data_IF_938435924150
#
_entry.id   IF_938435924150
#
_cell.length_a   1.000
_cell.length_b   1.000
_cell.length_c   1.000
_cell.angle_alpha   90.00
_cell.angle_beta   90.00
_cell.angle_gamma   90.00
#
_symmetry.space_group_name_H-M   'P 1'
#
loop_
_entity.id
_entity.type
_entity.pdbx_description
1 polymer ?
#
# COMPACT_ATOMS: atom_id res chain seq x y z
N UNK A 1 43.60 -3.34 -2.31
CA UNK A 1 42.68 -4.45 -1.81
C UNK A 1 41.89 -4.40 -0.78
N UNK A 2 40.75 -4.72 -0.72
CA UNK A 2 39.35 -4.03 -1.42
C UNK A 2 38.58 -4.07 -0.67
N UNK A 3 37.57 -3.30 -0.79
CA UNK A 3 36.28 -3.59 -0.62
C UNK A 3 36.08 -4.06 0.88
N UNK A 4 36.14 -2.43 1.71
CA UNK A 4 34.74 -1.96 2.91
C UNK A 4 33.71 -1.53 1.80
N UNK A 5 32.82 -2.09 1.15
CA UNK A 5 31.49 -1.80 0.83
C UNK A 5 30.86 -1.26 1.51
N UNK A 6 31.05 0.28 1.74
CA UNK A 6 29.83 1.19 2.05
C UNK A 6 28.41 0.79 1.33
N UNK A 7 27.75 -0.08 1.87
CA UNK A 7 26.61 -0.45 1.55
C UNK A 7 25.83 1.10 1.05
N UNK A 8 25.72 2.15 0.23
CA UNK A 8 25.05 3.38 0.03
C UNK A 8 23.60 2.79 0.02
N UNK A 9 23.06 2.74 1.60
CA UNK A 9 21.67 3.10 1.22
C UNK A 9 21.08 3.90 0.80
N UNK A 10 20.88 2.96 -0.38
CA UNK A 10 19.78 3.76 -1.77
C UNK A 10 18.65 4.17 -0.59
N UNK A 11 17.85 5.56 -0.89
CA UNK A 11 16.95 5.89 -0.41
C UNK A 11 15.46 5.18 -1.00
N UNK A 12 14.64 5.16 -0.50
CA UNK A 12 13.70 4.08 -1.47
C UNK A 12 13.45 4.73 -2.04
N UNK A 13 12.71 6.16 -2.85
CA UNK A 13 11.99 6.79 -3.48
C UNK A 13 13.43 6.95 -4.35
N UNK A 14 14.59 6.97 -4.07
CA UNK A 14 15.23 7.16 -5.69
C UNK A 14 15.48 5.84 -6.49
N UNK A 15 15.62 4.26 -5.44
CA UNK A 15 15.48 3.19 -5.90
C UNK A 15 14.32 3.28 -6.71
N UNK A 16 12.85 3.45 -6.57
CA UNK A 16 11.75 3.61 -6.85
C UNK A 16 12.06 4.70 -8.29
N UNK A 17 12.48 6.01 -8.43
CA UNK A 17 12.88 6.36 -9.28
C UNK A 17 13.78 5.53 -10.21
N UNK A 18 14.61 5.12 -10.01
CA UNK A 18 15.82 4.39 -10.97
C UNK A 18 15.02 3.03 -11.55
N UNK A 19 13.69 2.59 -10.69
CA UNK A 19 13.92 1.34 -11.38
C UNK A 19 12.74 1.58 -12.28
N UNK A 20 11.51 2.50 -11.44
CA UNK A 20 10.14 2.80 -12.63
C UNK A 20 9.78 3.78 -13.17
N UNK A 21 11.16 4.77 -13.49
CA UNK A 21 10.97 5.95 -13.90
C UNK A 21 10.52 7.21 -13.10
N UNK A 22 9.71 6.87 -11.80
CA UNK A 22 9.01 8.28 -11.43
C UNK A 22 9.16 8.02 -9.27
N UNK A 23 9.15 8.52 -8.66
CA UNK A 23 8.71 8.61 -7.64
C UNK A 23 7.27 8.76 -6.89
N UNK A 24 7.42 8.75 -5.93
CA UNK A 24 5.95 9.43 -5.25
C UNK A 24 6.32 9.67 -4.10
N UNK A 25 5.58 10.48 -3.23
CA UNK A 25 5.74 11.19 -1.68
C UNK A 25 4.25 11.90 -0.96
N UNK A 26 4.28 11.48 0.09
CA UNK A 26 3.09 12.11 0.74
C UNK A 26 3.09 13.72 1.10
N UNK A 27 1.92 14.45 1.02
CA UNK A 27 2.17 15.42 0.95
C UNK A 27 0.35 16.09 2.09
N UNK A 28 0.45 17.44 1.66
CA UNK A 28 -0.84 18.16 2.34
C UNK A 28 -1.67 17.78 1.09
N UNK A 29 -2.65 17.64 0.86
CA UNK A 29 -3.75 17.27 -0.24
C UNK A 29 -4.25 18.33 -0.43
N UNK A 30 -4.11 18.88 -2.03
CA UNK A 30 -4.81 19.90 -2.63
C UNK A 30 -6.32 19.88 -2.59
N UNK A 31 -6.48 19.09 -1.77
CA UNK A 31 -8.44 19.10 -1.12
C UNK A 31 -8.66 19.38 -0.13
N UNK A 32 -9.86 20.51 0.08
CA UNK A 32 -9.86 21.01 1.44
C UNK A 32 -10.26 20.16 2.28
N UNK A 33 -9.29 19.69 3.48
CA UNK A 33 -9.92 19.39 4.72
C UNK A 33 -9.53 17.72 4.41
N UNK A 34 -8.94 17.35 3.17
CA UNK A 34 -8.80 15.81 3.04
C UNK A 34 -7.48 15.78 3.45
N UNK A 35 -6.91 16.02 4.40
CA UNK A 35 -5.73 15.73 5.21
C UNK A 35 -3.96 15.47 4.10
N UNK A 36 -3.67 14.38 3.85
CA UNK A 36 -2.72 13.52 3.57
C UNK A 36 -3.22 13.46 2.19
N UNK A 37 -2.22 13.64 1.39
CA UNK A 37 -2.17 13.10 -0.34
C UNK A 37 -0.98 12.33 -0.43
N UNK A 38 -1.45 11.82 -1.55
CA UNK A 38 0.23 10.94 -2.56
C UNK A 38 0.48 11.69 -3.83
N UNK A 39 1.39 11.77 -4.05
CA UNK A 39 1.69 13.32 -4.80
C UNK A 39 2.89 12.35 -5.77
N UNK A 40 3.21 12.54 -7.09
CA UNK A 40 3.95 12.14 -8.01
C UNK A 40 4.97 13.32 -7.73
N UNK A 41 6.12 13.19 -7.55
CA UNK A 41 7.28 13.79 -6.88
C UNK A 41 8.34 13.99 -7.72
N UNK A 42 8.65 12.91 -8.43
CA UNK A 42 10.01 12.73 -9.58
C UNK A 42 9.53 11.80 -10.97
N UNK A 43 9.68 12.14 -11.86
CA UNK A 43 9.65 11.37 -13.08
C UNK A 43 7.87 11.70 -13.77
N UNK A 44 7.71 10.13 -14.10
CA UNK A 44 6.52 10.33 -14.81
C UNK A 44 5.69 8.93 -15.14
N UNK A 45 4.28 8.73 -14.58
CA UNK A 45 3.85 7.67 -14.45
C UNK A 45 3.25 7.20 -15.38
N UNK A 46 3.73 6.29 -16.77
CA UNK A 46 2.78 6.11 -18.03
C UNK A 46 1.73 5.63 -17.43
N UNK A 47 0.32 5.62 -18.34
CA UNK A 47 -1.31 5.15 -18.01
C UNK A 47 -0.73 3.34 -17.78
N UNK A 48 -1.52 3.03 -17.17
CA UNK A 48 -1.50 1.24 -16.90
C UNK A 48 -0.37 0.87 -16.17
N UNK A 49 0.48 1.65 -15.43
CA UNK A 49 1.48 1.64 -14.43
C UNK A 49 0.90 1.20 -12.88
N UNK A 50 1.16 0.38 -12.15
CA UNK A 50 1.24 0.52 -10.55
C UNK A 50 2.05 1.65 -9.71
N UNK A 51 1.25 2.47 -9.48
CA UNK A 51 1.79 3.50 -8.97
C UNK A 51 1.80 3.65 -7.13
N UNK A 52 1.21 2.87 -6.60
CA UNK A 52 1.04 2.44 -5.09
C UNK A 52 -0.09 1.21 -4.63
N UNK A 53 0.29 0.66 -3.74
CA UNK A 53 -0.16 -0.68 -3.03
C UNK A 53 -0.75 0.03 -1.47
N UNK A 54 -2.07 -0.37 -1.34
CA UNK A 54 -2.96 -0.36 -0.77
C UNK A 54 -2.48 -1.14 0.50
N UNK A 55 -2.15 -0.92 2.04
CA UNK A 55 -1.45 -1.28 2.69
C UNK A 55 -2.45 -2.09 4.10
N UNK A 56 -2.38 -3.05 4.54
CA UNK A 56 -3.06 -3.42 5.68
C UNK A 56 -3.41 -5.13 6.21
N UNK A 57 -3.98 -4.91 7.18
CA UNK A 57 -4.53 -6.31 7.63
C UNK A 57 -5.48 -6.73 6.68
N UNK A 58 -5.74 -7.99 6.25
CA UNK A 58 -6.40 -8.88 5.65
C UNK A 58 -7.75 -9.71 6.48
N UNK A 59 -8.87 -9.55 6.54
CA UNK A 59 -10.17 -9.68 7.26
C UNK A 59 -10.73 -10.68 6.04
N UNK A 60 -10.49 -11.98 6.25
CA UNK A 60 -11.65 -12.95 5.12
C UNK A 60 -13.01 -12.22 6.00
N UNK A 61 -13.73 -13.27 4.75
CA UNK A 61 -15.22 -13.28 5.36
C UNK A 61 -15.62 -13.52 6.59
N UNK A 62 -16.41 -13.03 7.47
CA UNK A 62 -16.73 -13.24 9.12
C UNK A 62 -15.36 -13.73 9.75
N UNK A 63 -14.36 -12.51 9.57
CA UNK A 63 -13.72 -12.60 10.57
C UNK A 63 -13.77 -11.23 11.40
N UNK A 64 -13.60 -10.97 12.76
CA UNK A 64 -13.79 -10.27 13.35
C UNK A 64 -12.95 -8.85 13.20
N UNK A 65 -13.96 -7.93 12.62
CA UNK A 65 -13.15 -6.35 12.28
C UNK A 65 -14.13 -4.88 13.39
N UNK A 66 -15.12 -5.47 14.00
CA UNK A 66 -16.07 -4.63 14.54
C UNK A 66 -15.22 -3.68 15.50
N UNK A 67 -14.13 -3.42 16.26
CA UNK A 67 -13.85 -2.64 17.03
C UNK A 67 -12.72 -1.76 16.07
N UNK A 68 -11.92 -2.63 15.15
CA UNK A 68 -10.85 -1.51 14.34
C UNK A 68 -11.86 -0.95 13.20
N UNK A 69 -13.11 -1.47 13.09
CA UNK A 69 -13.86 -0.64 11.85
C UNK A 69 -14.38 0.21 12.44
N UNK A 70 -14.99 0.60 13.60
CA UNK A 70 -15.60 1.49 14.08
C UNK A 70 -15.17 3.33 13.74
N UNK A 71 -15.61 3.85 12.91
CA UNK A 71 -14.93 4.96 12.47
C UNK A 71 -13.73 5.26 11.84
N UNK A 72 -13.35 4.07 11.06
CA UNK A 72 -12.06 3.78 10.65
C UNK A 72 -12.46 4.01 8.94
N UNK A 73 -12.03 5.10 8.79
CA UNK A 73 -12.24 5.60 6.94
C UNK A 73 -11.27 4.34 5.66
N UNK A 74 -10.30 3.82 6.69
CA UNK A 74 -9.20 3.53 6.13
C UNK A 74 -9.52 1.78 5.78
N UNK A 75 -10.96 1.40 6.25
CA UNK A 75 -11.46 0.18 5.80
C UNK A 75 -11.50 0.08 4.34
N UNK A 76 -11.12 -0.74 3.37
CA UNK A 76 -11.20 -1.17 2.31
C UNK A 76 -11.45 -2.25 2.25
N UNK A 77 -12.88 -2.84 1.60
CA UNK A 77 -13.86 -3.65 1.08
C UNK A 77 -13.36 -4.21 -0.27
N UNK A 78 -12.62 -5.11 -0.40
CA UNK A 78 -12.95 -5.93 -1.80
C UNK A 78 -14.18 -6.45 -2.18
N UNK A 79 -14.04 -6.52 -3.69
CA UNK A 79 -15.49 -7.55 -4.17
C UNK A 79 -15.81 -8.58 -3.86
N UNK A 80 -15.28 -9.98 -3.62
CA UNK A 80 -15.52 -10.82 -2.87
C UNK A 80 -15.68 -10.33 -0.92
N UNK A 81 -16.12 -9.63 -0.73
CA UNK A 81 -16.29 -8.98 0.87
C UNK A 81 -15.19 -9.34 1.63
N UNK A 82 -14.18 -9.42 1.09
CA UNK A 82 -12.54 -9.53 1.75
C UNK A 82 -12.06 -7.91 2.33
N UNK A 83 -12.04 -7.32 3.59
CA UNK A 83 -11.97 -6.62 3.54
C UNK A 83 -10.36 -6.39 4.21
N UNK A 84 -9.84 -5.03 3.95
CA UNK A 84 -8.50 -4.68 4.45
C UNK A 84 -8.33 -3.21 5.36
N UNK A 85 -7.54 -3.44 6.72
CA UNK A 85 -7.86 -2.48 7.27
C UNK A 85 -6.46 -1.63 7.10
N UNK A 86 -6.56 -0.51 6.26
CA UNK A 86 -5.11 0.38 6.21
C UNK A 86 -4.81 1.19 7.07
N UNK A 87 -5.60 1.33 8.43
CA UNK A 87 -5.50 2.62 9.42
C UNK A 87 -3.60 1.96 10.27
N UNK A 88 -2.96 3.43 10.13
CA UNK A 88 -1.46 2.96 10.64
C UNK A 88 -1.84 3.23 12.33
N UNK A 89 -2.72 3.56 12.35
CA UNK A 89 -2.81 4.31 14.14
C UNK A 89 -3.55 3.28 14.51
N UNK A 90 -3.69 3.09 16.08
CA UNK A 90 -4.26 2.56 17.21
C UNK A 90 -4.07 1.06 17.13
N UNK A 91 -5.84 0.52 17.58
CA UNK A 91 -5.99 -0.58 17.41
C UNK A 91 -5.37 -1.24 15.78
N UNK A 92 -5.79 -0.97 14.98
CA UNK A 92 -4.97 -1.34 13.67
C UNK A 92 -3.53 -1.69 13.22
N UNK A 93 -2.85 -0.72 13.94
CA UNK A 93 -1.79 -0.57 13.78
C UNK A 93 -1.09 -1.66 14.92
N UNK A 94 -1.69 -2.01 16.30
CA UNK A 94 -1.23 -2.96 16.78
C UNK A 94 -1.24 -4.36 16.00
N UNK A 95 -2.74 -4.72 15.79
CA UNK A 95 -3.31 -5.94 15.13
C UNK A 95 -2.25 -6.14 13.98
N UNK A 96 -1.69 -5.21 13.17
CA UNK A 96 -0.92 -5.22 11.97
C UNK A 96 0.42 -6.14 12.67
N UNK A 97 0.75 -5.02 13.33
CA UNK A 97 2.41 -5.70 13.72
C UNK A 97 2.33 -6.87 14.18
N UNK A 98 1.08 -7.65 15.48
CA UNK A 98 0.93 -8.54 16.03
C UNK A 98 0.93 -9.37 15.00
N UNK A 99 -0.28 -9.55 14.10
CA UNK A 99 -0.07 -10.44 12.81
C UNK A 99 1.46 -10.74 12.19
N UNK A 100 1.88 -10.00 11.56
CA UNK A 100 3.05 -9.96 10.73
C UNK A 100 3.99 -10.53 11.82
N UNK A 101 4.29 -10.13 13.13
CA UNK A 101 4.65 -11.03 14.32
C UNK A 101 4.92 -12.32 14.15
N UNK A 102 3.33 -13.04 14.00
CA UNK A 102 3.19 -14.40 14.23
C UNK A 102 3.77 -15.03 13.13
N UNK A 103 3.52 -14.43 12.00
CA UNK A 103 3.91 -15.12 10.63
C UNK A 103 5.05 -14.71 9.96
N UNK A 104 5.84 -14.23 10.92
CA UNK A 104 7.57 -14.25 10.48
C UNK A 104 8.22 -15.46 10.74
N UNK A 105 9.09 -16.45 9.33
CA UNK A 105 9.61 -17.31 9.94
C UNK A 105 11.41 -17.24 10.09
N UNK A 106 10.97 -17.07 11.34
CA UNK A 106 12.76 -17.31 12.02
C UNK A 106 13.38 -15.67 11.55
N UNK A 107 14.49 -15.76 10.71
CA UNK A 107 14.86 -14.33 10.42
C UNK A 107 13.77 -13.74 9.29
N UNK A 108 13.53 -14.73 9.07
CA UNK A 108 12.74 -14.00 7.10
C UNK A 108 10.98 -13.50 7.87
N UNK A 109 11.15 -12.04 7.50
CA UNK A 109 10.29 -11.01 7.45
C UNK A 109 9.34 -11.62 6.83
N UNK A 110 8.31 -11.50 6.21
CA UNK A 110 7.01 -12.27 5.79
C UNK A 110 5.96 -10.75 4.95
N UNK A 111 6.11 -9.36 6.13
CA UNK A 111 5.30 -8.37 5.35
C UNK A 111 6.06 -7.23 5.94
N UNK A 112 6.10 -6.03 5.25
CA UNK A 112 6.64 -4.93 5.51
C UNK A 112 5.66 -4.18 6.62
N UNK A 113 6.46 -3.76 7.78
CA UNK A 113 6.02 -3.27 8.44
C UNK A 113 6.40 -1.56 8.48
N UNK A 114 7.02 -1.18 7.76
CA UNK A 114 7.62 -0.19 7.66
C UNK A 114 6.02 1.07 7.03
N UNK A 115 5.56 0.62 6.80
CA UNK A 115 3.98 1.84 5.89
C UNK A 115 3.53 2.22 7.14
N UNK A 116 3.95 1.46 8.60
CA UNK A 116 3.28 1.91 10.05
C UNK A 116 4.04 3.22 10.25
N UNK A 117 5.70 3.57 10.22
CA UNK A 117 6.56 4.47 10.07
C UNK A 117 6.61 5.61 9.50
N UNK A 118 7.31 6.25 9.89
CA UNK A 118 8.22 7.41 8.97
C UNK A 118 9.06 6.86 8.08
N UNK A 119 9.83 5.75 8.60
CA UNK A 119 10.75 5.51 7.80
C UNK A 119 10.11 4.00 6.80
N UNK A 120 9.91 4.64 5.82
CA UNK A 120 9.17 3.91 4.32
C UNK A 120 10.34 2.90 4.15
N UNK A 121 10.32 1.83 4.19
CA UNK A 121 11.12 0.44 3.35
C UNK A 121 10.47 0.27 1.65
N UNK A 122 9.25 -0.12 1.47
CA UNK A 122 8.09 0.28 0.22
C UNK A 122 7.55 1.43 -0.31
N UNK A 123 8.16 2.43 -0.72
CA UNK A 123 7.86 3.42 -1.72
C UNK A 123 6.37 3.83 -1.69
N UNK A 124 5.95 2.25 -2.18
CA UNK A 124 4.52 2.00 -2.69
C UNK A 124 3.62 1.80 -1.50
N UNK A 125 4.11 1.99 -0.64
CA UNK A 125 3.02 1.37 0.79
C UNK A 125 2.08 2.45 1.33
N UNK A 126 1.64 3.16 0.15
CA UNK A 126 1.07 4.85 0.69
C UNK A 126 -0.67 4.61 -0.13
N UNK A 127 -1.01 3.58 -0.55
CA UNK A 127 -2.32 3.47 -1.09
C UNK A 127 -3.92 4.37 -0.19
N UNK A 128 -3.73 4.02 1.23
CA UNK A 128 -4.23 4.72 1.94
C UNK A 128 -4.40 5.85 1.98
N UNK A 129 -3.55 6.95 1.52
CA UNK A 129 -3.46 7.86 1.91
C UNK A 129 -3.97 8.81 0.28
N UNK A 130 -4.53 7.80 -0.69
CA UNK A 130 -4.87 8.52 -2.05
C UNK A 130 -6.22 8.51 -1.47
N UNK A 131 -6.46 10.35 -2.21
CA UNK A 131 -8.08 10.80 -1.65
C UNK A 131 -9.26 10.30 -2.50
N UNK A 132 -10.17 10.49 -2.27
CA UNK A 132 -11.63 10.63 -3.56
C UNK A 132 -11.28 11.48 -4.38
N UNK A 133 -11.55 11.18 -5.63
CA UNK A 133 -11.96 11.99 -6.98
C UNK A 133 -12.70 13.22 -5.96
N UNK A 134 -12.62 14.17 -6.22
CA UNK A 134 -13.91 15.13 -6.46
C UNK A 134 -14.36 15.67 -7.73
N UNK A 135 -15.59 16.90 -7.86
CA UNK A 135 -15.76 17.40 -9.24
C UNK A 135 -14.55 18.41 -9.92
N UNK A 136 -13.88 18.60 -9.04
CA UNK A 136 -12.86 19.38 -9.37
C UNK A 136 -11.21 18.78 -9.64
N UNK A 137 -11.83 17.57 -8.80
CA UNK A 137 -10.15 16.61 -9.18
C UNK A 137 -10.38 15.53 -9.67
N UNK A 138 -10.35 15.00 -11.10
CA UNK A 138 -11.04 13.65 -11.33
C UNK A 138 -10.39 12.49 -11.20
N UNK A 139 -10.81 11.25 -10.75
CA UNK A 139 -9.37 10.31 -10.75
C UNK A 139 -8.53 9.97 -11.49
N UNK A 140 -6.98 9.58 -11.38
CA UNK A 140 -6.27 9.27 -12.21
C UNK A 140 -5.81 7.96 -11.80
N UNK A 141 -6.15 7.46 -10.92
CA UNK A 141 -5.82 6.28 -10.88
C UNK A 141 -6.99 5.07 -9.88
N UNK A 142 -6.91 3.94 -10.33
CA UNK A 142 -8.10 2.90 -10.02
C UNK A 142 -7.46 1.68 -8.73
N UNK A 143 -8.13 1.64 -8.10
CA UNK A 143 -7.92 0.25 -7.52
C UNK A 143 -8.14 -1.19 -8.45
N UNK A 144 -6.97 -1.83 -8.26
CA UNK A 144 -7.20 -3.04 -8.61
C UNK A 144 -6.99 -4.43 -7.63
N UNK A 145 -7.12 -5.13 -7.54
CA UNK A 145 -7.59 -6.31 -6.82
C UNK A 145 -5.92 -7.24 -7.24
N UNK A 146 -5.36 -7.93 -6.31
CA UNK A 146 -4.28 -8.94 -7.11
C UNK A 146 -3.82 -9.88 -6.10
N UNK A 147 -3.84 -11.14 -6.54
CA UNK A 147 -3.73 -12.22 -5.09
C UNK A 147 -2.07 -12.82 -5.66
N UNK A 148 -1.45 -12.88 -4.21
CA UNK A 148 0.15 -12.90 -4.58
C UNK A 148 0.42 -14.45 -4.79
N UNK A 149 0.81 -14.76 -6.02
CA UNK A 149 1.37 -16.23 -6.32
C UNK A 149 1.50 -16.74 -5.47
N UNK A 150 0.89 -18.50 -5.23
CA UNK A 150 1.68 -19.05 -3.88
C UNK A 150 3.19 -19.43 -4.23
N UNK A 151 4.15 -19.33 -5.28
CA UNK A 151 5.19 -19.57 -5.93
C UNK A 151 5.87 -17.86 -5.49
N UNK A 152 5.19 -17.03 -5.16
CA UNK A 152 6.14 -15.80 -4.61
C UNK A 152 7.39 -15.54 -3.96
N UNK A 153 8.69 -15.81 -4.58
CA UNK A 153 9.68 -15.60 -3.74
C UNK A 153 9.77 -15.10 -2.50
N UNK A 154 9.80 -16.12 -1.07
CA UNK A 154 10.12 -16.18 0.11
C UNK A 154 10.64 -14.32 0.31
N UNK A 155 11.80 -14.32 -0.24
CA UNK A 155 12.53 -13.18 -0.10
C UNK A 155 11.81 -11.62 0.08
N UNK A 156 10.87 -11.58 -1.04
CA UNK A 156 10.45 -10.25 -1.49
C UNK A 156 8.67 -10.14 -0.23
N UNK A 157 8.69 -11.44 0.33
CA UNK A 157 7.52 -11.15 0.51
C UNK A 157 7.32 -10.02 2.13
N UNK A 158 8.71 -10.19 2.31
CA UNK A 158 8.91 -8.03 3.56
C UNK A 158 8.86 -7.22 2.99
N UNK A 159 8.89 -6.72 1.32
CA UNK A 159 8.12 -5.62 0.64
C UNK A 159 6.81 -5.61 0.42
N UNK A 160 6.05 -6.62 1.14
CA UNK A 160 4.72 -6.68 0.72
C UNK A 160 3.60 -5.96 1.67
N UNK A 161 3.11 -4.96 1.73
CA UNK A 161 2.43 -4.25 3.07
C UNK A 161 1.32 -5.18 3.17
N UNK A 162 1.20 -6.19 3.18
CA UNK A 162 -0.58 -6.46 3.32
C UNK A 162 0.19 -8.20 4.58
N UNK A 163 -1.15 -8.66 5.45
CA UNK A 163 -0.68 -9.09 6.44
C UNK A 163 -2.06 -9.81 6.84
N UNK A 164 -2.31 -11.52 7.31
CA UNK A 164 -3.35 -12.11 7.15
C UNK A 164 -4.07 -11.84 8.88
N UNK A 165 -5.43 -11.99 8.81
CA UNK A 165 -5.72 -11.55 10.66
C UNK A 165 -5.50 -12.78 10.68
N UNK A 166 -5.92 -13.82 9.97
CA UNK A 166 -5.53 -15.55 10.62
C UNK A 166 -5.50 -16.13 9.61
N UNK A 167 -5.22 -17.57 9.64
CA UNK A 167 -4.44 -18.38 9.09
C UNK A 167 -5.79 -19.83 8.75
N UNK A 168 -7.22 -19.48 9.50
CA UNK A 168 -7.74 -20.43 9.08
C UNK A 168 -8.51 -20.63 7.91
N UNK A 169 -8.46 -19.40 6.87
CA UNK A 169 -8.37 -19.71 5.61
C UNK A 169 -7.74 -19.25 4.40
N UNK A 170 -7.06 -20.37 3.83
CA UNK A 170 -5.94 -20.90 3.24
C UNK A 170 -6.43 -20.12 1.47
N UNK A 171 -6.51 -18.98 1.16
CA UNK A 171 -6.16 -18.69 0.31
C UNK A 171 -4.92 -17.46 -0.04
N UNK A 172 -4.14 -17.16 -1.26
CA UNK A 172 -3.71 -16.61 -1.60
C UNK A 172 -3.35 -15.12 -0.71
N UNK A 173 -2.38 -14.38 -0.53
CA UNK A 173 -2.49 -13.18 0.10
C UNK A 173 -3.00 -11.95 -0.90
N UNK A 174 -4.51 -11.57 -0.55
CA UNK A 174 -4.45 -10.44 -1.35
C UNK A 174 -3.97 -9.14 -1.00
N UNK A 175 -3.24 -8.73 -2.25
CA UNK A 175 -3.34 -7.14 -2.27
C UNK A 175 -4.17 -6.29 -2.94
N UNK A 176 -4.49 -4.84 -2.82
CA UNK A 176 -4.95 -3.98 -3.55
C UNK A 176 -3.71 -2.97 -3.91
N UNK A 177 -3.83 -2.81 -5.13
CA UNK A 177 -2.98 -1.86 -6.02
C UNK A 177 -3.54 -0.89 -6.80
N UNK A 178 -2.81 0.09 -6.65
CA UNK A 178 -3.13 1.64 -7.62
C UNK A 178 -2.72 1.66 -8.78
N UNK A 179 -3.52 1.88 -9.86
CA UNK A 179 -2.90 1.71 -11.22
C UNK A 179 -3.23 3.37 -11.94
N UNK A 180 -2.65 3.59 -12.78
CA UNK A 180 -2.73 4.76 -13.40
C UNK A 180 -3.84 5.07 -14.75
N UNK A 181 -4.83 5.64 -14.36
CA UNK A 181 -5.48 5.79 -15.49
C UNK A 181 -5.32 6.40 -16.89
N UNK A 182 -4.67 7.34 -16.25
CA UNK A 182 -3.54 8.09 -17.35
C UNK A 182 -1.83 8.13 -17.44
N UNK A 183 -1.33 8.87 -18.08
CA UNK A 183 -0.12 9.42 -17.49
C UNK A 183 -0.17 10.49 -16.62
N UNK A 184 0.47 10.53 -15.17
CA UNK A 184 0.70 11.48 -14.63
C UNK A 184 2.05 11.87 -14.34
N UNK A 185 2.11 13.25 -14.47
CA UNK A 185 3.49 13.80 -14.47
C UNK A 185 3.95 14.93 -12.89
N UNK A 186 5.04 15.12 -12.39
CA UNK A 186 5.51 15.54 -11.41
C UNK A 186 4.47 16.86 -11.14
N UNK A 187 4.65 16.63 -9.67
CA UNK A 187 3.61 17.26 -8.75
C UNK A 187 2.43 16.99 -8.95
N UNK A 188 1.76 16.65 -9.51
CA UNK A 188 0.52 16.22 -9.63
C UNK A 188 -0.35 14.99 -8.31
N UNK A 189 -1.00 14.93 -8.13
CA UNK A 189 -1.90 14.74 -7.37
C UNK A 189 -2.36 13.50 -7.23
N UNK A 190 -2.34 11.94 -6.81
CA UNK A 190 -3.24 10.88 -7.13
C UNK A 190 -4.82 10.54 -6.25
N UNK A 191 -5.84 10.87 -6.98
CA UNK A 191 -7.01 10.55 -6.64
C UNK A 191 -7.65 9.18 -7.81
N UNK A 192 -8.46 8.57 -6.60
CA UNK A 192 -9.23 7.36 -7.09
C UNK A 192 -10.85 7.63 -6.72
N UNK A 193 -11.67 6.42 -7.69
CA UNK A 193 -12.88 6.55 -7.17
C UNK A 193 -13.09 5.44 -6.02
N UNK A 194 -13.28 6.18 -4.91
CA UNK A 194 -13.81 4.86 -4.03
C UNK A 194 -14.87 4.04 -4.54
N UNK A 195 -15.93 4.53 -5.08
CA UNK A 195 -16.96 3.88 -4.98
C UNK A 195 -16.19 2.62 -6.91
N UNK A 196 -15.32 2.43 -7.72
CA UNK A 196 -14.90 1.85 -8.70
C UNK A 196 -13.75 1.04 -8.56
N UNK A 197 -13.99 -0.39 -8.01
CA UNK A 197 -12.73 -1.85 -8.45
C UNK A 197 -12.69 -1.74 -9.75
N UNK A 198 -11.86 -2.17 -10.19
CA UNK A 198 -11.99 -2.39 -11.98
C UNK A 198 -11.12 -4.09 -11.57
N UNK A 199 -12.07 -4.71 -12.22
CA UNK A 199 -11.48 -6.44 -12.44
C UNK A 199 -10.90 -6.72 -13.69
#
# INVERSE_FOLDING_TARGET
MNDKQQRHILNPEEVLFNTLGFSITRRHSSLVSAGTGVFVSKGFVPKGTVVSMYPGTIYEKYEPILFQSIGNPFIFRCADGVLIDGNDKGISKAIYRSCSKRDQFGPLKISDVFWLTSDTQNPLAVGQYVNNCSRDKAANVCYQEFDVPKCFPIEFMQYLPNTKYSHEVQRPLRCVVLVALQNIGPGEELFSNYYTIIF
#
